data_IF_596840571249
#
_entry.id   IF_596840571249
#
_cell.length_a   1.000
_cell.length_b   1.000
_cell.length_c   1.000
_cell.angle_alpha   90.00
_cell.angle_beta   90.00
_cell.angle_gamma   90.00
#
_symmetry.space_group_name_H-M   'P 1'
#
loop_
_entity.id
_entity.type
_entity.pdbx_description
1 polymer ?
#
# COMPACT_ATOMS: atom_id res chain seq x y z
N UNK A 1 7.07 15.27 7.19
CA UNK A 1 5.72 15.68 8.34
C UNK A 1 5.83 14.54 8.99
N UNK A 2 5.53 14.30 10.07
CA UNK A 2 5.00 12.76 10.98
C UNK A 2 3.95 11.67 10.06
N UNK A 3 4.28 10.89 10.05
CA UNK A 3 3.11 9.84 9.28
C UNK A 3 1.77 10.22 10.18
N UNK A 4 0.65 10.95 8.99
CA UNK A 4 -0.70 11.15 9.10
C UNK A 4 -1.14 9.87 9.39
N UNK A 5 -2.27 9.66 10.66
CA UNK A 5 -3.15 8.73 10.67
C UNK A 5 -4.10 8.05 9.45
N UNK A 6 -4.34 6.95 8.97
CA UNK A 6 -5.14 6.77 7.76
C UNK A 6 -6.15 7.57 7.97
N UNK A 7 -6.67 7.84 6.90
CA UNK A 7 -7.54 9.02 6.58
C UNK A 7 -8.71 8.77 5.67
N UNK A 8 -9.80 8.18 6.03
CA UNK A 8 -11.21 7.90 5.40
C UNK A 8 -12.63 8.90 4.54
N UNK A 9 -12.58 9.13 3.62
CA UNK A 9 -12.97 9.75 3.00
C UNK A 9 -14.73 9.19 2.66
N UNK A 10 -15.80 9.37 2.78
CA UNK A 10 -16.65 8.63 2.29
C UNK A 10 -16.98 9.30 1.01
N UNK A 11 -17.20 8.31 -0.31
CA UNK A 11 -17.29 9.47 -1.06
C UNK A 11 -18.90 9.06 -1.66
N UNK A 12 -19.50 8.03 -1.64
CA UNK A 12 -21.01 8.06 -1.51
C UNK A 12 -21.39 6.97 -0.84
N UNK A 13 -22.58 6.29 -0.53
CA UNK A 13 -23.02 5.45 0.67
C UNK A 13 -22.37 4.14 0.40
N UNK A 14 -21.92 3.45 -1.37
CA UNK A 14 -21.46 2.41 -1.30
C UNK A 14 -19.70 2.91 -1.78
N UNK A 15 -19.14 3.64 -1.57
CA UNK A 15 -17.33 3.94 -1.76
C UNK A 15 -16.48 4.96 -0.85
N UNK A 16 -15.94 4.47 -0.58
CA UNK A 16 -14.94 5.05 0.39
C UNK A 16 -13.71 5.67 -0.45
N UNK A 17 -12.85 6.60 -0.25
CA UNK A 17 -11.52 6.72 -0.43
C UNK A 17 -10.65 6.83 0.54
N UNK A 18 -9.56 5.89 0.61
CA UNK A 18 -9.02 5.95 2.05
C UNK A 18 -7.64 6.35 1.85
N UNK A 19 -6.43 7.26 2.69
CA UNK A 19 -5.54 7.72 2.32
C UNK A 19 -4.95 7.00 3.85
N UNK A 20 -3.61 5.83 3.25
CA UNK A 20 -3.15 5.24 4.12
C UNK A 20 -1.85 5.69 4.51
N UNK A 21 -1.13 5.88 5.91
CA UNK A 21 0.50 6.16 6.12
C UNK A 21 1.17 5.13 6.30
N UNK A 22 2.01 5.21 5.51
CA UNK A 22 2.64 4.42 4.98
C UNK A 22 4.34 4.71 5.80
N UNK A 23 4.73 4.20 6.79
CA UNK A 23 6.39 4.13 7.48
C UNK A 23 7.26 3.56 6.40
N UNK A 24 8.09 4.19 6.23
CA UNK A 24 9.44 3.92 5.63
C UNK A 24 10.68 4.47 6.53
N UNK A 25 11.77 3.66 6.21
CA UNK A 25 13.21 3.65 6.34
C UNK A 25 13.84 4.65 5.76
N UNK A 26 14.83 5.35 6.08
CA UNK A 26 15.66 6.22 5.62
C UNK A 26 17.14 6.35 5.07
N UNK A 27 17.46 4.58 5.11
CA UNK A 27 18.80 4.04 4.76
C UNK A 27 18.02 3.62 3.42
N UNK A 28 19.39 3.48 2.41
CA UNK A 28 19.13 2.90 0.82
C UNK A 28 18.51 1.42 0.78
N UNK A 29 17.38 1.49 0.37
CA UNK A 29 16.71 -0.28 0.12
C UNK A 29 17.45 -0.54 -0.66
N UNK A 30 17.85 -1.99 -1.13
CA UNK A 30 18.11 -3.12 -2.02
C UNK A 30 16.98 -3.18 -2.45
N UNK A 31 17.40 -4.53 -4.10
CA UNK A 31 15.81 -5.11 -4.35
C UNK A 31 15.59 -6.04 -3.14
N UNK A 32 13.80 -6.28 -2.68
CA UNK A 32 12.84 -6.68 -2.76
C UNK A 32 13.31 -7.11 -1.30
N UNK A 33 13.70 -5.48 -0.27
CA UNK A 33 12.75 -4.98 0.66
C UNK A 33 12.16 -4.56 0.56
N UNK A 34 11.34 -4.57 2.07
CA UNK A 34 10.20 -4.17 2.41
C UNK A 34 10.43 -2.49 2.68
N UNK A 35 9.98 -1.86 1.41
CA UNK A 35 9.58 -0.28 1.89
C UNK A 35 8.62 0.33 3.19
N UNK A 36 8.04 -0.48 3.11
CA UNK A 36 6.75 -0.52 4.76
C UNK A 36 5.90 -1.22 5.18
N UNK A 37 5.99 -1.70 6.08
CA UNK A 37 5.79 -2.69 6.63
C UNK A 37 4.62 -2.75 6.92
N UNK A 38 4.08 -3.87 7.69
CA UNK A 38 2.04 -4.12 7.54
C UNK A 38 1.57 -2.61 8.63
N UNK A 39 1.10 -2.30 7.47
CA UNK A 39 0.19 -0.63 8.36
C UNK A 39 -1.38 -1.21 8.15
N UNK A 40 -2.01 -0.82 9.24
CA UNK A 40 -3.53 -0.71 9.28
C UNK A 40 -3.87 0.02 8.31
N UNK A 41 -4.84 -0.32 7.83
CA UNK A 41 -5.94 0.44 7.08
C UNK A 41 -7.07 0.52 7.97
N UNK A 42 -7.66 1.62 8.97
CA UNK A 42 -8.84 1.79 9.87
C UNK A 42 -9.93 2.10 9.14
N UNK A 43 -10.87 0.82 10.00
CA UNK A 43 -12.09 1.54 8.69
C UNK A 43 -12.23 0.92 7.47
N UNK A 44 -11.64 0.45 6.71
CA UNK A 44 -11.30 -0.02 5.46
C UNK A 44 -13.04 -0.61 4.94
N UNK A 45 -13.51 -1.61 5.70
CA UNK A 45 -14.99 -2.09 5.52
C UNK A 45 -15.89 -2.01 6.60
N UNK A 46 -16.91 -2.46 6.14
CA UNK A 46 -18.05 -2.08 6.81
C UNK A 46 -18.44 -2.74 7.83
N UNK A 47 -17.64 -3.15 9.36
CA UNK A 47 -17.31 -3.95 9.93
C UNK A 47 -16.44 -5.25 9.29
N UNK A 48 -17.10 -6.80 10.54
CA UNK A 48 -16.61 -7.55 9.71
C UNK A 48 -17.17 -8.17 8.11
N UNK A 49 -17.30 -7.27 7.61
CA UNK A 49 -17.62 -7.34 5.87
C UNK A 49 -16.84 -7.26 4.85
N UNK A 50 -17.01 -7.25 3.35
CA UNK A 50 -16.28 -7.02 1.93
C UNK A 50 -16.62 -5.75 1.45
N UNK A 51 -15.34 -5.85 0.43
CA UNK A 51 -15.45 -4.61 -0.33
C UNK A 51 -14.54 -5.21 -1.74
N UNK A 52 -14.47 -4.39 -2.89
CA UNK A 52 -13.58 -4.22 -3.85
C UNK A 52 -12.91 -3.33 -4.11
N UNK A 53 -11.33 -3.92 -4.05
CA UNK A 53 -10.07 -2.82 -4.29
C UNK A 53 -10.27 -2.57 -5.96
N UNK A 54 -11.29 -0.57 -5.82
CA UNK A 54 -11.28 -0.36 -7.27
C UNK A 54 -9.98 0.40 -7.35
N UNK A 55 -9.47 0.85 -6.99
CA UNK A 55 -8.35 1.81 -7.01
C UNK A 55 -7.26 1.70 -5.95
N UNK A 56 -5.66 2.43 -6.83
CA UNK A 56 -4.85 2.54 -5.89
C UNK A 56 -3.68 3.96 -6.67
N UNK A 57 -4.08 4.93 -5.78
CA UNK A 57 -2.59 5.94 -5.95
C UNK A 57 -1.83 5.76 -5.15
N UNK A 58 -0.86 5.78 -5.84
CA UNK A 58 0.48 6.22 -4.90
C UNK A 58 1.36 7.12 -5.15
N UNK A 59 1.83 8.26 -4.31
CA UNK A 59 2.49 9.25 -4.21
C UNK A 59 3.30 9.39 -3.89
N UNK A 60 5.02 9.51 -4.62
CA UNK A 60 6.45 9.77 -4.19
C UNK A 60 6.62 10.77 -4.23
N UNK A 61 7.00 11.70 -2.74
CA UNK A 61 6.97 12.68 -2.72
C UNK A 61 8.68 13.29 -3.04
N UNK A 62 9.37 11.82 -2.71
CA UNK A 62 10.76 12.15 -3.16
C UNK A 62 11.34 12.07 -4.88
N UNK A 63 10.34 11.67 -5.27
CA UNK A 63 10.69 11.69 -6.93
C UNK A 63 11.57 10.76 -7.62
N UNK A 64 11.42 9.49 -6.62
CA UNK A 64 12.49 8.22 -7.06
C UNK A 64 11.65 7.43 -8.50
N UNK A 65 10.49 7.27 -8.37
CA UNK A 65 9.65 6.56 -9.45
C UNK A 65 9.82 4.91 -9.40
N UNK A 66 9.92 4.43 -8.57
CA UNK A 66 10.30 2.93 -8.42
C UNK A 66 9.15 1.62 -8.47
N UNK A 67 9.78 0.83 -8.97
CA UNK A 67 9.16 -0.14 -9.20
C UNK A 67 8.32 -0.88 -7.22
N UNK A 68 7.23 -0.61 -7.10
CA UNK A 68 6.52 -0.95 -6.11
C UNK A 68 5.55 -1.71 -5.60
N UNK A 69 5.71 -3.17 -5.20
CA UNK A 69 4.27 -4.26 -4.70
C UNK A 69 3.86 -3.51 -3.92
N UNK A 70 2.36 -3.54 -3.45
CA UNK A 70 1.72 -3.52 -2.23
C UNK A 70 0.78 -4.84 -2.40
N UNK A 71 0.82 -5.09 -1.23
CA UNK A 71 0.44 -6.59 -0.60
C UNK A 71 -0.33 -6.16 0.58
N UNK A 72 -1.63 -6.52 0.39
CA UNK A 72 -2.92 -6.54 1.01
C UNK A 72 -3.27 -7.56 2.01
N UNK A 73 -3.40 -7.44 2.91
CA UNK A 73 -3.89 -8.67 3.65
C UNK A 73 -5.35 -8.52 4.59
N UNK A 74 -5.39 -9.29 4.91
CA UNK A 74 -6.78 -9.77 6.09
C UNK A 74 -6.23 -9.60 7.38
N UNK A 75 -5.45 -9.38 7.62
CA UNK A 75 -4.56 -9.61 9.16
C UNK A 75 -3.64 -8.71 9.09
N UNK A 76 -3.31 -8.67 10.79
CA UNK A 76 -1.69 -7.77 10.97
C UNK A 76 -0.80 -8.99 10.71
N UNK A 77 -0.54 -9.42 9.61
CA UNK A 77 1.20 -10.36 9.91
C UNK A 77 1.82 -9.73 8.93
N UNK A 78 3.00 -10.20 9.39
CA UNK A 78 4.14 -9.11 9.00
C UNK A 78 4.72 -9.86 7.83
N UNK A 79 5.14 -8.97 6.84
CA UNK A 79 5.86 -9.25 5.83
C UNK A 79 7.52 -9.11 5.88
N UNK A 80 8.02 -8.72 6.85
CA UNK A 80 9.24 -8.79 6.96
C UNK A 80 9.58 -7.26 7.96
N UNK A 81 10.74 -6.74 8.39
CA UNK A 81 11.40 -5.80 8.89
C UNK A 81 11.37 -4.33 7.69
N UNK A 82 11.28 -2.79 7.62
CA UNK A 82 11.40 -2.45 7.06
C UNK A 82 13.12 -1.92 6.79
N UNK A 83 13.23 -1.97 5.66
CA UNK A 83 14.84 -1.88 4.77
C UNK A 83 15.29 -3.37 4.85
N UNK A 84 14.85 -4.39 5.44
CA UNK A 84 15.02 -5.80 5.29
C UNK A 84 14.61 -6.16 4.17
N UNK A 85 15.25 -7.69 3.74
CA UNK A 85 14.16 -8.44 2.65
C UNK A 85 13.12 -9.03 3.43
N UNK A 86 11.95 -9.41 2.55
CA UNK A 86 10.84 -9.90 2.35
C UNK A 86 11.49 -11.32 2.79
N UNK A 87 10.33 -11.57 4.35
CA UNK A 87 11.04 -12.48 5.28
C UNK A 87 9.35 -13.51 5.80
N UNK A 88 8.62 -12.98 5.06
CA UNK A 88 6.75 -13.90 5.33
C UNK A 88 6.80 -15.48 5.48
N UNK A 89 6.50 -16.09 6.30
CA UNK A 89 5.87 -17.40 6.54
C UNK A 89 4.89 -17.51 5.42
N UNK A 90 5.50 -19.12 5.37
CA UNK A 90 4.24 -20.07 4.38
C UNK A 90 2.54 -19.80 5.57
N UNK A 91 2.73 -19.46 6.72
CA UNK A 91 0.97 -19.52 7.23
C UNK A 91 0.54 -18.32 7.12
N UNK A 92 1.65 -17.10 7.36
CA UNK A 92 1.16 -16.00 7.03
C UNK A 92 0.77 -15.59 5.60
N UNK A 93 1.15 -16.08 5.13
CA UNK A 93 1.04 -15.80 3.64
C UNK A 93 -0.42 -16.04 2.94
N UNK A 94 -1.10 -17.12 3.67
CA UNK A 94 -2.27 -17.68 3.56
C UNK A 94 -3.40 -15.89 3.54
N UNK A 95 -2.34 -14.86 4.04
CA UNK A 95 -3.83 -13.70 4.45
C UNK A 95 -3.29 -12.51 3.32
N UNK A 96 -2.71 -13.10 2.57
CA UNK A 96 -2.54 -12.13 1.30
C UNK A 96 -4.11 -12.30 0.38
N UNK A 97 -4.91 -11.34 0.65
CA UNK A 97 -6.33 -10.71 -0.40
C UNK A 97 -5.78 -11.02 -1.52
N UNK A 98 -4.34 -10.09 -2.19
CA UNK A 98 -3.87 -9.43 -3.47
C UNK A 98 -2.87 -8.59 -3.36
N UNK A 99 -2.46 -8.33 -4.33
CA UNK A 99 -1.22 -8.14 -5.00
C UNK A 99 -1.86 -7.06 -5.80
N UNK A 100 -1.22 -5.03 -5.90
CA UNK A 100 -1.09 -4.42 -6.60
C UNK A 100 0.41 -4.22 -7.39
N UNK A 101 1.26 -4.24 -8.69
CA UNK A 101 2.20 -3.95 -8.61
C UNK A 101 1.76 -2.40 -9.49
N UNK A 102 3.24 -1.69 -8.96
CA UNK A 102 3.45 -0.37 -9.44
C UNK A 102 4.62 -0.52 -10.62
N UNK A 103 4.80 -0.50 -11.46
CA UNK A 103 6.18 -0.10 -12.40
C UNK A 103 6.60 1.17 -12.23
N UNK A 104 8.02 1.10 -12.48
CA UNK A 104 8.34 2.58 -12.57
C UNK A 104 8.14 3.69 -13.16
N UNK A 105 7.19 2.75 -14.95
CA UNK A 105 6.92 3.23 -15.88
C UNK A 105 5.42 3.82 -16.02
N UNK A 106 4.80 3.48 -14.53
CA UNK A 106 3.44 4.40 -14.34
C UNK A 106 3.35 5.39 -13.73
N UNK A 107 4.25 5.96 -13.26
CA UNK A 107 4.53 7.15 -12.71
C UNK A 107 4.39 8.39 -13.70
N UNK A 108 3.86 9.35 -12.86
CA UNK A 108 3.84 10.46 -14.28
C UNK A 108 4.40 11.54 -12.79
N UNK A 109 5.56 12.22 -13.57
CA UNK A 109 6.57 13.03 -12.72
C UNK A 109 5.78 14.45 -13.16
N UNK A 110 5.76 15.15 -11.26
CA UNK A 110 5.17 16.19 -11.58
C UNK A 110 6.26 17.41 -10.91
N UNK A 111 7.50 17.26 -11.33
CA UNK A 111 8.52 17.74 -11.35
C UNK A 111 9.54 17.75 -9.96
N UNK A 112 8.13 17.64 -8.87
CA UNK A 112 9.08 17.20 -7.27
C UNK A 112 8.50 16.37 -6.54
N UNK A 113 7.54 15.62 -7.34
CA UNK A 113 6.86 14.32 -7.21
C UNK A 113 6.30 13.78 -7.93
N UNK A 114 6.11 12.24 -7.68
CA UNK A 114 5.57 11.52 -8.80
C UNK A 114 4.44 10.80 -8.23
N UNK A 115 3.41 10.67 -9.41
CA UNK A 115 2.52 9.72 -8.91
C UNK A 115 2.03 8.53 -9.84
N UNK A 116 1.54 7.99 -9.32
CA UNK A 116 1.09 6.38 -10.19
C UNK A 116 -0.19 5.92 -9.72
N UNK A 117 -1.45 5.49 -10.71
CA UNK A 117 -2.72 5.06 -10.13
C UNK A 117 -3.18 3.91 -11.57
N UNK A 118 -3.30 3.20 -10.18
CA UNK A 118 -3.57 1.18 -10.92
C UNK A 118 -4.82 1.48 -10.75
N UNK A 119 -5.83 0.71 -11.54
CA UNK A 119 -7.35 0.49 -11.71
C UNK A 119 -7.52 -0.72 -12.16
N UNK A 120 -9.11 -1.03 -12.85
CA UNK A 120 -9.34 -2.14 -13.20
C UNK A 120 -8.70 -3.14 -13.19
N UNK A 121 -8.29 -4.06 -14.34
CA UNK A 121 -7.95 -5.55 -14.20
C UNK A 121 -6.51 -5.42 -12.72
N UNK A 122 -5.88 -4.47 -12.81
CA UNK A 122 -5.13 -3.99 -11.76
C UNK A 122 -5.38 -4.06 -10.45
N UNK A 123 -6.63 -4.01 -10.15
CA UNK A 123 -7.51 -4.14 -9.08
C UNK A 123 -8.83 -5.03 -9.45
N UNK A 124 -9.69 -5.19 -8.84
CA UNK A 124 -10.78 -5.74 -8.65
C UNK A 124 -10.95 -7.23 -7.76
N UNK A 125 -9.71 -7.44 -6.68
CA UNK A 125 -10.36 -8.36 -6.13
C UNK A 125 -10.85 -8.29 -4.35
N UNK A 126 -11.45 -9.29 -3.92
CA UNK A 126 -12.29 -9.04 -3.04
C UNK A 126 -11.16 -8.70 -1.53
N UNK A 127 -11.77 -7.84 -0.75
CA UNK A 127 -11.07 -7.64 0.09
C UNK A 127 -12.38 -8.02 1.37
N UNK A 128 -11.84 -8.84 2.41
CA UNK A 128 -12.29 -9.42 3.77
C UNK A 128 -11.32 -9.10 4.65
N UNK A 129 -11.90 -8.76 5.92
CA UNK A 129 -11.13 -9.46 6.83
C UNK A 129 -12.24 -9.30 8.18
N UNK A 130 -11.89 -9.82 9.81
CA UNK A 130 -12.53 -10.58 10.74
C UNK A 130 -12.88 -9.25 11.19
N UNK A 131 -12.57 -7.94 10.70
CA UNK A 131 -12.89 -6.76 11.50
C UNK A 131 -12.71 -5.33 10.16
N UNK A 132 -13.38 -4.20 10.67
CA UNK A 132 -13.55 -3.25 9.95
C UNK A 132 -12.44 -3.13 8.83
N UNK A 133 -10.94 -3.16 9.36
CA UNK A 133 -9.60 -3.14 8.94
C UNK A 133 -9.38 -3.99 8.17
N UNK A 134 -8.33 -3.54 7.00
CA UNK A 134 -7.47 -4.54 6.46
C UNK A 134 -5.98 -3.89 6.57
N UNK A 135 -5.04 -4.71 6.31
CA UNK A 135 -3.52 -4.41 5.90
C UNK A 135 -3.33 -4.33 4.72
N UNK A 136 -2.00 -3.01 4.50
CA UNK A 136 -1.31 -3.33 3.58
C UNK A 136 0.05 -3.32 3.68
N UNK A 137 1.08 -3.73 3.32
CA UNK A 137 2.45 -3.54 2.96
C UNK A 137 3.29 -3.28 1.41
N UNK A 138 4.04 -3.10 1.96
CA UNK A 138 5.01 -2.43 0.46
C UNK A 138 6.22 -2.68 0.10
N UNK A 139 6.74 -3.16 -0.95
CA UNK A 139 7.89 -3.79 -1.24
C UNK A 139 8.99 -3.36 -1.99
N UNK A 140 10.00 -2.60 -2.37
CA UNK A 140 10.58 -2.40 -3.18
C UNK A 140 11.19 -3.28 -3.99
N UNK A 141 10.73 -3.07 -4.94
CA UNK A 141 11.27 -3.95 -6.44
C UNK A 141 12.50 -3.65 -7.14
N UNK A 142 13.22 -2.36 -7.23
CA UNK A 142 14.35 -1.98 -7.61
C UNK A 142 15.83 -2.72 -7.21
N UNK A 143 17.01 -2.24 -7.90
CA UNK A 143 17.66 -2.60 -7.59
C UNK A 143 18.79 -0.96 -7.48
N UNK A 144 18.11 0.16 -7.44
CA UNK A 144 19.22 1.43 -7.94
C UNK A 144 19.92 1.97 -6.31
N UNK A 145 19.40 1.53 -5.07
CA UNK A 145 19.91 1.96 -3.79
C UNK A 145 19.36 2.99 -3.15
N UNK A 146 17.98 3.21 -3.64
CA UNK A 146 17.40 5.04 -3.67
C UNK A 146 16.96 5.11 -2.14
N UNK A 147 17.19 6.26 -1.63
CA UNK A 147 16.54 6.30 -0.03
C UNK A 147 14.85 7.37 -0.38
N UNK A 148 14.53 6.93 0.69
CA UNK A 148 13.59 7.75 0.99
C UNK A 148 13.10 8.53 2.56
N UNK A 149 12.18 9.96 2.55
CA UNK A 149 12.28 10.26 3.93
C UNK A 149 11.07 9.23 4.46
N UNK A 150 10.94 9.19 5.19
CA UNK A 150 10.33 8.76 6.20
C UNK A 150 8.79 8.71 6.04
N UNK A 151 8.11 9.43 5.40
CA UNK A 151 6.21 9.62 4.58
C UNK A 151 6.95 10.06 3.28
N UNK A 152 7.82 9.64 2.32
CA UNK A 152 7.83 9.59 1.18
C UNK A 152 7.06 8.99 -0.10
N UNK A 153 6.41 8.44 0.46
CA UNK A 153 5.40 7.44 -0.23
C UNK A 153 3.80 7.65 0.28
N UNK A 154 2.87 8.33 0.10
CA UNK A 154 2.01 8.45 0.79
C UNK A 154 0.79 6.99 -0.58
N UNK A 155 0.11 6.41 0.11
CA UNK A 155 -1.02 5.26 -0.53
C UNK A 155 -2.65 5.97 -0.44
N UNK A 156 -3.10 5.76 -1.50
CA UNK A 156 -4.85 6.13 -1.37
C UNK A 156 -5.10 5.05 -1.91
N UNK A 157 -6.21 4.48 -1.20
CA UNK A 157 -6.86 3.59 -2.17
C UNK A 157 -8.29 3.76 -2.64
N UNK A 158 -9.14 3.10 -2.94
CA UNK A 158 -10.29 3.12 -3.42
C UNK A 158 -11.08 2.22 -2.95
N UNK A 159 -12.26 1.61 -2.37
CA UNK A 159 -13.03 0.68 -1.73
C UNK A 159 -14.61 0.50 -2.54
N UNK A 160 -14.96 0.08 -3.54
CA UNK A 160 -16.69 -0.28 -3.15
C UNK A 160 -17.05 -1.26 -2.13
N UNK A 161 -17.45 -0.68 -1.30
CA UNK A 161 -18.53 -1.58 0.06
C UNK A 161 -19.16 -2.52 -0.60
N UNK A 162 -19.73 -3.33 -0.39
CA UNK A 162 -20.79 -4.04 -0.56
C UNK A 162 -22.33 -3.45 -0.04
#
# INVERSE_FOLDING_TARGET
MGNQPSTKYPVSTASDLIDVALSLDTNAYAQDDVLAATQEVVDALRGAGTGVLQSVTLIDYDDNARAIDLIFLSENVGIGTENAAVSISDGDAANILGVVQVAAADYIDMVNSQSATKKGSDCGFVLKSASSSIWVAAVYRDATGDTYTASGIDLRIGILQD
#
